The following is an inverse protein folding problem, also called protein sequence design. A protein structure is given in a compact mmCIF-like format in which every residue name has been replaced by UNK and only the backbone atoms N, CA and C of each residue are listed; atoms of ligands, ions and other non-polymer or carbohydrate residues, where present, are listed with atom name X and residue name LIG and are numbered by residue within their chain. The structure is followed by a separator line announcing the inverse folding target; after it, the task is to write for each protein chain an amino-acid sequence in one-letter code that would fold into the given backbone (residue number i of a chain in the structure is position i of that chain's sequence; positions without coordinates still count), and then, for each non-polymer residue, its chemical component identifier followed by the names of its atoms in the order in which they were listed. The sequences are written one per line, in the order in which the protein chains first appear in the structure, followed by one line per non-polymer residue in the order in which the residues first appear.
data_IF_886726141584
#
_entry.id   IF_886726141584
#
_cell.length_a   1.000
_cell.length_b   1.000
_cell.length_c   1.000
_cell.angle_alpha   90.00
_cell.angle_beta   90.00
_cell.angle_gamma   90.00
#
_symmetry.space_group_name_H-M   'P 1'
#
loop_
_entity.id
_entity.type
_entity.pdbx_description
1 polymer ?
#
# COMPACT_ATOMS: atom_id res chain seq x y z
N UNK A 1 12.30 4.16 45.76
CA UNK A 1 12.58 4.97 44.77
C UNK A 1 12.04 4.22 43.47
N UNK A 2 11.30 4.86 42.64
CA UNK A 2 11.00 4.06 40.83
C UNK A 2 11.38 4.59 40.42
N UNK A 3 12.19 3.44 39.08
CA UNK A 3 12.35 3.80 38.14
C UNK A 3 11.66 3.37 36.82
N UNK A 4 11.26 4.43 35.59
CA UNK A 4 10.26 3.66 34.68
C UNK A 4 11.26 3.58 33.31
N UNK A 5 11.37 2.30 33.12
CA UNK A 5 12.14 1.54 32.25
C UNK A 5 11.39 1.72 30.72
N UNK A 6 12.21 1.83 29.60
CA UNK A 6 11.56 1.18 28.57
C UNK A 6 12.35 0.42 27.47
N UNK A 7 11.81 -0.45 26.71
CA UNK A 7 12.62 -1.23 25.99
C UNK A 7 14.12 -0.74 25.68
N UNK A 8 15.31 -1.85 26.34
CA UNK A 8 16.35 -1.79 25.89
C UNK A 8 17.64 -0.94 26.66
N UNK A 9 16.44 -0.26 28.03
CA UNK A 9 17.39 0.66 29.08
C UNK A 9 17.80 -0.67 29.97
N UNK A 10 18.62 -0.47 30.19
CA UNK A 10 19.65 -1.33 31.44
C UNK A 10 20.09 -0.44 32.89
N UNK A 11 19.54 -1.07 34.01
CA UNK A 11 19.79 -1.50 35.34
C UNK A 11 20.71 -2.01 36.28
N UNK A 12 21.57 -1.35 36.75
CA UNK A 12 22.88 -2.16 37.56
C UNK A 12 22.66 -2.22 38.93
N UNK A 13 21.81 -3.34 39.29
CA UNK A 13 21.69 -3.42 40.90
C UNK A 13 22.98 -3.67 41.67
N UNK A 14 23.28 -2.93 42.66
CA UNK A 14 24.26 -3.02 43.67
C UNK A 14 23.61 -2.96 45.44
N UNK A 15 24.40 -3.81 46.42
CA UNK A 15 23.61 -3.40 47.79
C UNK A 15 23.18 -2.13 48.35
N UNK A 16 23.74 -1.62 47.71
CA UNK A 16 23.45 -0.06 48.09
C UNK A 16 23.14 1.08 47.39
N UNK A 17 23.30 0.72 45.79
CA UNK A 17 23.35 1.64 44.45
C UNK A 17 22.55 0.96 43.28
N UNK A 18 22.23 2.07 42.76
CA UNK A 18 21.07 1.42 41.66
C UNK A 18 21.92 2.95 40.28
N UNK A 19 22.47 2.10 39.45
CA UNK A 19 23.46 3.02 38.42
C UNK A 19 22.33 2.59 36.92
N UNK A 20 21.73 3.80 36.48
CA UNK A 20 21.14 3.65 35.02
C UNK A 20 22.47 2.75 34.12
N UNK A 21 22.37 2.02 33.33
CA UNK A 21 23.35 1.51 32.35
C UNK A 21 23.08 2.14 30.77
N UNK A 22 24.12 1.49 30.03
CA UNK A 22 23.63 1.69 28.77
C UNK A 22 22.49 1.03 28.32
N UNK A 23 22.03 2.08 27.33
CA UNK A 23 20.68 1.85 26.69
C UNK A 23 21.57 0.63 25.26
N UNK A 24 20.35 -0.57 25.47
CA UNK A 24 20.65 -1.46 23.84
C UNK A 24 19.75 -1.42 22.97
N UNK A 25 19.84 -1.57 21.90
CA UNK A 25 19.03 -1.64 20.74
C UNK A 25 18.42 -2.58 21.11
N UNK A 26 16.81 -2.16 21.36
CA UNK A 26 15.95 -3.30 21.63
C UNK A 26 14.49 -3.17 20.44
N UNK A 27 14.80 -2.70 19.22
CA UNK A 27 14.00 -2.77 17.81
C UNK A 27 13.12 -3.86 18.01
N UNK A 28 11.79 -3.94 17.52
CA UNK A 28 11.01 -5.63 16.84
C UNK A 28 12.03 -6.26 15.77
N UNK A 29 12.04 -7.89 16.08
CA UNK A 29 12.51 -8.52 14.64
C UNK A 29 11.48 -9.10 14.15
N UNK A 30 11.29 -8.77 13.14
CA UNK A 30 9.72 -9.71 12.80
C UNK A 30 10.29 -10.69 11.77
N UNK A 31 9.58 -12.04 12.45
CA UNK A 31 10.05 -13.31 11.83
C UNK A 31 8.72 -13.52 10.99
N UNK A 32 8.98 -13.79 9.63
CA UNK A 32 7.86 -14.55 9.14
C UNK A 32 8.12 -16.56 8.93
N UNK A 33 7.31 -17.28 9.12
CA UNK A 33 6.74 -17.89 10.09
C UNK A 33 7.62 -19.23 9.99
N UNK A 34 8.56 -19.49 9.16
CA UNK A 34 9.43 -20.41 9.28
C UNK A 34 10.86 -20.20 8.59
N UNK A 35 11.50 -19.11 7.77
CA UNK A 35 12.34 -18.39 7.83
C UNK A 35 13.21 -17.64 8.49
N UNK A 36 14.28 -18.01 9.30
CA UNK A 36 14.46 -17.10 10.36
C UNK A 36 15.42 -16.18 9.91
N UNK A 37 15.53 -16.06 8.49
CA UNK A 37 16.07 -15.30 7.43
C UNK A 37 15.42 -14.04 7.30
N UNK A 38 14.88 -13.16 8.59
CA UNK A 38 14.30 -11.99 8.34
C UNK A 38 13.56 -11.75 7.15
N UNK A 39 12.28 -11.14 7.51
CA UNK A 39 11.39 -10.30 6.48
C UNK A 39 11.78 -9.08 5.74
N UNK A 40 11.80 -9.30 4.33
CA UNK A 40 12.24 -8.01 3.59
C UNK A 40 11.10 -6.87 4.17
N UNK A 41 12.32 -5.46 4.31
CA UNK A 41 11.62 -4.47 4.88
C UNK A 41 10.16 -4.13 3.67
N UNK A 42 10.36 -3.96 2.75
CA UNK A 42 9.56 -3.48 2.23
C UNK A 42 7.96 -4.76 2.37
N UNK A 43 8.02 -5.50 2.58
CA UNK A 43 7.20 -6.66 2.68
C UNK A 43 6.37 -6.69 4.60
N UNK A 44 6.84 -5.97 5.35
CA UNK A 44 6.93 -5.58 6.43
C UNK A 44 5.66 -4.24 6.15
N UNK A 45 6.40 -2.89 5.84
CA UNK A 45 5.89 -2.07 5.26
C UNK A 45 4.76 -2.08 4.96
N UNK A 46 4.47 -3.26 3.44
CA UNK A 46 3.13 -3.14 2.88
C UNK A 46 1.77 -4.04 3.67
N UNK A 47 2.54 -4.78 4.61
CA UNK A 47 1.75 -5.41 5.64
C UNK A 47 1.13 -3.94 6.49
N UNK A 48 1.97 -3.37 7.39
CA UNK A 48 1.63 -2.32 8.18
C UNK A 48 0.60 -1.56 7.60
N UNK A 49 0.71 -1.06 6.16
CA UNK A 49 -0.30 0.01 5.53
C UNK A 49 -1.66 -0.84 5.24
N UNK A 50 -0.94 -2.04 4.88
CA UNK A 50 -2.50 -2.53 5.06
C UNK A 50 -3.39 -2.86 5.99
N UNK A 51 -2.73 -3.25 7.35
CA UNK A 51 -3.10 -3.16 8.47
C UNK A 51 -3.58 -1.93 8.80
N UNK A 52 -3.62 -0.84 8.45
CA UNK A 52 -3.63 0.30 9.23
C UNK A 52 -4.56 1.42 8.07
N UNK A 53 -4.42 1.37 6.92
CA UNK A 53 -4.73 1.98 6.18
C UNK A 53 -5.49 1.46 4.76
N UNK A 54 -5.42 -0.11 4.88
CA UNK A 54 -6.08 -0.95 4.11
C UNK A 54 -5.65 -0.99 2.54
N UNK A 55 -6.07 -1.44 1.41
CA UNK A 55 -5.66 -1.58 0.08
C UNK A 55 -6.99 -1.49 -0.59
N UNK A 56 -6.02 -0.83 -1.62
CA UNK A 56 -7.06 -0.23 -3.06
C UNK A 56 -7.28 -1.51 -4.16
N UNK A 57 -7.44 -2.48 -4.50
CA UNK A 57 -7.20 -2.49 -6.48
C UNK A 57 -8.05 -2.18 -7.28
N UNK A 58 -7.87 -1.95 -8.64
CA UNK A 58 -8.39 -0.93 -9.80
C UNK A 58 -7.68 -1.49 -11.07
N UNK A 59 -9.04 -3.10 -11.32
CA UNK A 59 -8.85 -3.59 -12.32
C UNK A 59 -9.36 -2.79 -13.87
N UNK A 60 -8.17 -2.94 -14.63
CA UNK A 60 -8.97 -2.03 -16.18
C UNK A 60 -8.57 -3.40 -17.19
N UNK A 61 -8.79 -3.64 -18.22
CA UNK A 61 -8.89 -4.34 -18.92
C UNK A 61 -8.17 -3.42 -20.62
N UNK A 62 -7.79 -3.28 -21.31
CA UNK A 62 -7.27 -2.85 -22.12
C UNK A 62 -7.03 -3.75 -23.93
N UNK A 63 -6.64 -2.97 -24.75
CA UNK A 63 -6.20 -3.97 -25.95
C UNK A 63 -5.13 -3.16 -26.27
N UNK A 64 -4.24 -4.08 -26.43
CA UNK A 64 -2.72 -3.14 -26.11
C UNK A 64 -2.30 -2.89 -27.95
N UNK A 65 -2.83 -3.74 -29.13
CA UNK A 65 -3.28 -3.15 -30.10
C UNK A 65 -3.15 -1.61 -30.72
N UNK A 66 -4.31 -1.44 -30.12
CA UNK A 66 -5.24 -0.12 -30.30
C UNK A 66 -5.69 1.01 -29.59
N UNK A 67 -5.19 0.44 -28.36
CA UNK A 67 -4.57 1.27 -27.25
C UNK A 67 -6.30 1.48 -26.88
N UNK A 68 -7.62 0.84 -26.53
CA UNK A 68 -8.91 0.96 -26.19
C UNK A 68 -9.02 0.54 -25.09
N UNK A 69 -10.07 0.81 -24.18
CA UNK A 69 -10.25 0.09 -22.80
C UNK A 69 -11.48 -0.66 -23.06
N UNK A 70 -11.05 -1.81 -23.12
CA UNK A 70 -12.31 -3.09 -22.88
C UNK A 70 -13.19 -3.33 -22.37
N UNK A 71 -11.99 -3.26 -20.46
CA UNK A 71 -13.17 -3.25 -19.19
C UNK A 71 -12.85 -2.38 -18.95
N UNK A 72 -14.00 -1.25 -17.85
CA UNK A 72 -13.37 0.00 -17.64
C UNK A 72 -12.92 -0.35 -16.10
N UNK A 73 -12.61 0.64 -15.43
CA UNK A 73 -11.96 0.32 -14.30
C UNK A 73 -13.01 0.04 -13.16
N UNK A 74 -12.58 -0.80 -12.21
CA UNK A 74 -13.44 -1.68 -11.05
C UNK A 74 -12.09 -1.72 -9.66
N UNK A 75 -13.12 -0.82 -8.86
CA UNK A 75 -12.50 -0.67 -7.60
C UNK A 75 -12.93 -1.57 -6.77
N UNK A 76 -11.71 -1.75 -6.31
CA UNK A 76 -12.39 -3.39 -5.04
C UNK A 76 -11.18 -2.60 -4.03
N UNK A 77 -11.98 -2.57 -3.14
CA UNK A 77 -11.77 -2.43 -1.31
C UNK A 77 -11.52 -3.58 -0.12
N UNK A 78 -10.05 -3.79 0.54
CA UNK A 78 -10.36 -4.18 1.65
C UNK A 78 -9.86 -3.86 2.56
N UNK A 79 -9.77 -3.70 3.58
CA UNK A 79 -9.91 -3.68 5.62
C UNK A 79 -9.58 -2.00 5.14
N UNK A 80 -10.15 -1.19 4.47
CA UNK A 80 -10.84 -0.16 4.08
C UNK A 80 -11.73 0.31 5.01
N UNK A 81 -12.00 1.47 5.55
CA UNK A 81 -12.88 1.98 7.04
C UNK A 81 -14.24 2.60 5.78
N UNK A 82 -13.48 3.17 5.09
CA UNK A 82 -14.80 3.92 4.55
C UNK A 82 -15.29 2.79 3.59
N UNK A 83 -16.54 1.96 3.83
CA UNK A 83 -17.12 0.91 2.95
C UNK A 83 -18.19 2.07 1.81
N UNK A 84 -17.88 3.36 1.27
CA UNK A 84 -19.08 4.29 0.27
C UNK A 84 -18.58 3.33 -0.65
N UNK A 85 -19.53 3.15 -1.50
CA UNK A 85 -19.76 2.30 -2.36
C UNK A 85 -19.73 4.03 -3.75
N UNK A 86 -20.03 5.09 -3.22
CA UNK A 86 -19.60 6.14 -3.82
C UNK A 86 -18.43 6.79 -4.02
N UNK A 87 -17.17 6.41 -2.75
CA UNK A 87 -16.23 5.94 -3.50
C UNK A 87 -15.50 5.61 -4.52
N UNK A 88 -16.11 4.13 -4.22
CA UNK A 88 -15.68 3.31 -5.23
C UNK A 88 -15.58 3.26 -6.49
N UNK A 89 -16.98 4.04 -6.85
CA UNK A 89 -17.62 4.70 -7.93
C UNK A 89 -16.56 6.00 -8.63
N UNK A 90 -16.56 6.76 -7.53
CA UNK A 90 -15.16 7.96 -7.80
C UNK A 90 -14.20 7.71 -8.54
N UNK A 91 -13.51 6.72 -7.65
CA UNK A 91 -12.55 5.59 -8.49
C UNK A 91 -12.56 6.09 -9.14
N UNK A 92 -13.10 4.77 -9.88
CA UNK A 92 -13.59 4.15 -11.38
C UNK A 92 -13.26 5.53 -12.37
N UNK A 93 -14.09 6.36 -12.15
CA UNK A 93 -15.00 7.09 -13.19
C UNK A 93 -13.42 8.41 -13.37
N UNK A 94 -12.94 8.55 -11.88
CA UNK A 94 -11.40 9.56 -12.10
C UNK A 94 -10.60 8.69 -12.89
N UNK A 95 -10.35 7.60 -12.68
CA UNK A 95 -8.97 6.28 -13.43
C UNK A 95 -9.33 6.22 -14.50
N UNK A 96 -11.10 5.76 -14.92
CA UNK A 96 -11.59 6.35 -16.48
C UNK A 96 -10.94 7.77 -17.04
N UNK A 97 -11.47 8.75 -16.95
CA UNK A 97 -10.80 9.77 -17.30
C UNK A 97 -9.54 10.23 -17.72
N UNK A 98 -9.42 9.74 -16.59
CA UNK A 98 -7.09 9.75 -16.86
C UNK A 98 -6.45 9.21 -17.74
N UNK A 99 -6.98 7.45 -17.78
CA UNK A 99 -6.74 6.70 -19.19
C UNK A 99 -7.39 7.36 -20.29
N UNK A 100 -8.35 7.80 -20.37
CA UNK A 100 -8.78 8.52 -21.50
C UNK A 100 -7.59 9.30 -22.64
N UNK A 101 -7.89 10.30 -21.24
CA UNK A 101 -6.61 11.07 -21.58
C UNK A 101 -5.05 10.67 -21.96
N UNK A 102 -4.79 9.64 -21.17
CA UNK A 102 -3.39 9.00 -21.36
C UNK A 102 -3.21 8.01 -22.82
N UNK A 103 -4.48 7.35 -23.21
CA UNK A 103 -4.27 6.62 -24.37
C UNK A 103 -4.64 7.10 -25.35
N UNK A 104 -4.70 8.62 -25.53
CA UNK A 104 -4.74 9.60 -26.45
C UNK A 104 -3.82 9.48 -27.28
N UNK A 105 -2.33 9.12 -26.55
CA UNK A 105 -1.11 9.45 -27.11
C UNK A 105 -0.59 7.75 -26.74
N UNK A 106 0.32 7.18 -27.51
CA UNK A 106 0.80 5.92 -27.59
C UNK A 106 1.65 5.85 -25.98
N UNK A 107 0.79 4.96 -25.01
CA UNK A 107 1.74 4.81 -23.91
C UNK A 107 1.88 3.14 -24.04
N UNK A 108 2.84 3.02 -22.44
CA UNK A 108 2.89 1.59 -21.66
C UNK A 108 2.09 0.90 -20.59
N UNK A 109 2.41 -0.05 -20.79
CA UNK A 109 1.37 -0.60 -19.37
C UNK A 109 1.62 -0.02 -17.80
N UNK A 110 3.38 -0.06 -17.97
CA UNK A 110 3.94 0.87 -16.67
C UNK A 110 3.68 2.28 -16.53
N UNK A 111 3.59 2.98 -17.43
CA UNK A 111 2.69 3.97 -17.38
C UNK A 111 1.15 4.27 -16.76
N UNK A 112 0.21 3.35 -17.40
CA UNK A 112 -0.72 2.88 -16.98
C UNK A 112 -0.95 2.55 -15.62
N UNK A 113 -0.24 1.92 -15.10
CA UNK A 113 0.07 1.64 -13.78
C UNK A 113 0.26 2.55 -12.87
N UNK A 114 1.37 3.38 -13.35
CA UNK A 114 1.73 4.47 -12.52
C UNK A 114 0.43 6.00 -12.46
N UNK A 115 0.03 5.96 -13.49
CA UNK A 115 -1.05 6.87 -13.37
C UNK A 115 -2.29 6.36 -12.77
N UNK A 116 -2.53 5.21 -12.73
CA UNK A 116 -3.66 4.67 -11.74
C UNK A 116 -3.37 5.06 -10.27
N UNK A 117 -2.01 4.77 -10.09
CA UNK A 117 -1.68 4.50 -8.80
C UNK A 117 -1.57 5.79 -8.00
N UNK A 118 -1.32 6.61 -8.92
CA UNK A 118 -1.08 7.92 -8.55
C UNK A 118 -2.14 8.77 -8.35
N UNK A 119 -3.31 8.61 -9.15
CA UNK A 119 -4.37 9.49 -9.62
C UNK A 119 -5.30 8.70 -8.58
N UNK A 120 -5.48 7.31 -8.01
CA UNK A 120 -5.95 6.92 -6.54
C UNK A 120 -5.75 7.57 -5.38
N UNK A 121 -4.30 7.54 -5.29
CA UNK A 121 -3.11 7.78 -3.90
C UNK A 121 -4.13 9.11 -3.69
N UNK A 122 -3.85 10.42 -4.96
CA UNK A 122 -4.34 11.77 -4.56
C UNK A 122 -5.55 11.99 -3.93
N UNK A 123 -6.35 11.31 -4.95
CA UNK A 123 -8.00 11.17 -4.67
C UNK A 123 -7.83 10.91 -2.73
N UNK A 124 -7.99 9.75 -2.78
CA UNK A 124 -8.11 9.06 -1.15
C UNK A 124 -7.52 9.50 -0.37
N UNK A 125 -5.81 10.40 -0.50
CA UNK A 125 -5.55 11.22 0.70
C UNK A 125 -6.10 12.51 0.77
N UNK A 126 -7.06 13.39 -0.56
CA UNK A 126 -7.79 14.19 -0.18
C UNK A 126 -9.01 13.78 0.62
N UNK A 127 -9.64 12.86 0.83
CA UNK A 127 -10.67 13.00 1.11
C UNK A 127 -10.82 12.05 2.19
N UNK A 128 -9.49 11.84 2.80
CA UNK A 128 -9.54 10.41 4.12
C UNK A 128 -8.05 10.78 5.20
N UNK A 129 -7.13 11.57 4.25
CA UNK A 129 -5.95 11.54 4.99
C UNK A 129 -4.93 10.60 4.83
N UNK A 130 -5.57 9.17 4.36
CA UNK A 130 -5.28 7.59 4.38
C UNK A 130 -4.30 7.89 3.47
N UNK A 131 -3.19 6.54 3.61
CA UNK A 131 -2.50 6.06 2.46
C UNK A 131 -2.83 4.42 2.48
N UNK A 132 -3.68 4.20 1.64
CA UNK A 132 -3.80 2.30 1.25
C UNK A 132 -2.85 2.39 0.51
N UNK A 133 -2.42 1.10 0.59
CA UNK A 133 -1.86 0.06 -0.80
C UNK A 133 -2.58 0.30 -1.85
N UNK A 134 -2.48 0.94 -2.52
CA UNK A 134 -3.38 0.67 -4.42
C UNK A 134 -2.14 -0.49 -5.14
N UNK A 135 -3.10 -1.05 -5.69
CA UNK A 135 -2.74 -2.22 -6.21
C UNK A 135 -3.59 -1.87 -7.63
N UNK A 136 -2.38 -1.70 -8.88
CA UNK A 136 -2.78 -1.38 -10.13
C UNK A 136 -3.15 -2.34 -11.12
N UNK A 137 -4.07 -3.09 -11.32
CA UNK A 137 -3.84 -4.87 -12.02
C UNK A 137 -4.88 -4.56 -13.94
N UNK A 138 -3.56 -4.33 -14.66
CA UNK A 138 -3.93 -3.81 -15.93
C UNK A 138 -3.82 -4.91 -16.58
N UNK A 139 -5.20 -5.66 -17.19
CA UNK A 139 -5.04 -6.74 -18.05
C UNK A 139 -4.64 -6.95 -20.13
N UNK A 140 -4.07 -7.76 -20.52
CA UNK A 140 -4.15 -7.21 -22.17
C UNK A 140 -5.55 -8.21 -22.29
N UNK A 141 -6.33 -7.67 -22.84
CA UNK A 141 -7.68 -8.55 -23.31
C UNK A 141 -7.10 -9.29 -24.90
N UNK A 142 -5.83 -8.80 -25.69
CA UNK A 142 -5.33 -9.60 -26.75
C UNK A 142 -4.70 -10.82 -26.14
N UNK A 143 -4.35 -11.00 -25.11
CA UNK A 143 -3.63 -12.26 -24.17
C UNK A 143 -4.50 -13.30 -23.87
N UNK A 144 -5.52 -12.83 -23.68
CA UNK A 144 -6.80 -14.09 -23.63
C UNK A 144 -8.06 -14.45 -24.51
N UNK A 145 -7.80 -13.85 -25.83
CA UNK A 145 -8.72 -13.96 -26.35
C UNK A 145 -8.31 -15.01 -27.97
N UNK A 146 -7.06 -15.72 -27.52
CA UNK A 146 -5.98 -15.93 -28.49
C UNK A 146 -5.84 -17.42 -27.42
#
# INVERSE_FOLDING_TARGET
NVFIMENGDSLLLRKHSILIGPHYPAEPVYIDSKDFTGTNEAVINDREIMSEDGMISVIVGINSKDGTIIVNPKCVTKAFSSNDEHMSKRIEEIVLYSLQSLMANKTTFSNIKSTIKKVVEQYVYRKTERKPLVIPVVMDANKWLS
#
